data_IF_169253575616
#
_entry.id   IF_169253575616
#
_cell.length_a   1.000
_cell.length_b   1.000
_cell.length_c   1.000
_cell.angle_alpha   90.00
_cell.angle_beta   90.00
_cell.angle_gamma   90.00
#
_symmetry.space_group_name_H-M   'P 1'
#
loop_
_entity.id
_entity.type
_entity.pdbx_description
1 polymer ?
#
# COMPACT_ATOMS: atom_id res chain seq x y z
N UNK A 1 9.92 -1.49 7.32
CA UNK A 1 11.17 -1.68 6.11
C UNK A 1 10.35 -1.05 4.64
N UNK A 2 11.52 -0.98 4.26
CA UNK A 2 10.99 -0.03 2.60
C UNK A 2 10.72 -1.19 1.41
N UNK A 3 9.40 -0.78 1.28
CA UNK A 3 8.48 -1.94 0.19
C UNK A 3 8.56 -0.95 -1.54
N UNK A 4 9.18 -1.56 -2.69
CA UNK A 4 8.25 -0.99 -3.54
C UNK A 4 7.17 -1.94 -3.95
N UNK A 5 5.99 -1.34 -3.72
CA UNK A 5 4.57 -1.77 -4.31
C UNK A 5 3.92 -1.16 -6.03
N UNK A 6 3.56 -1.88 -6.28
CA UNK A 6 2.40 -1.07 -7.48
C UNK A 6 1.03 -1.40 -7.14
N UNK A 7 0.06 -0.05 -7.11
CA UNK A 7 -0.99 0.02 -6.68
C UNK A 7 -1.82 -0.39 -7.66
N UNK A 8 -2.57 -1.72 -7.01
CA UNK A 8 -3.40 -2.49 -8.18
C UNK A 8 -5.06 -1.40 -8.05
N UNK A 9 -5.15 -0.82 -7.18
CA UNK A 9 -6.72 0.12 -7.72
C UNK A 9 -6.87 1.15 -6.02
N UNK A 10 -7.75 1.72 -6.80
CA UNK A 10 -8.55 2.61 -5.48
C UNK A 10 -9.30 2.18 -4.72
N UNK A 11 -9.74 2.46 -3.56
CA UNK A 11 -10.52 1.70 -3.09
C UNK A 11 -11.20 2.97 -2.37
N UNK A 12 -12.46 2.37 -1.66
CA UNK A 12 -13.57 3.43 -0.81
C UNK A 12 -12.62 4.26 0.15
N UNK A 13 -12.74 5.47 0.57
CA UNK A 13 -11.73 6.01 0.90
C UNK A 13 -10.39 7.20 0.50
N UNK A 14 -10.62 6.90 -0.59
CA UNK A 14 -9.43 7.20 -1.76
C UNK A 14 -8.36 6.88 -2.06
N UNK A 15 -7.66 5.99 -0.88
CA UNK A 15 -6.62 5.00 -0.74
C UNK A 15 -6.06 3.64 -2.23
N UNK A 16 -4.68 4.16 -2.39
CA UNK A 16 -4.35 2.76 -3.24
C UNK A 16 -4.07 1.57 -2.54
N UNK A 17 -4.61 0.70 -2.95
CA UNK A 17 -4.52 -0.44 -2.49
C UNK A 17 -3.09 -1.30 -3.15
N UNK A 18 -2.55 -2.08 -2.40
CA UNK A 18 -1.50 -2.50 -2.75
C UNK A 18 -1.17 -3.60 -2.09
N UNK A 19 -0.05 -4.67 -2.22
CA UNK A 19 0.37 -6.00 -1.59
C UNK A 19 2.18 -5.29 -1.74
N UNK A 20 2.76 -5.81 -0.52
CA UNK A 20 3.92 -6.42 -0.76
C UNK A 20 4.43 -7.37 -1.23
N UNK A 21 5.55 -7.75 -1.27
CA UNK A 21 6.09 -9.30 -1.51
C UNK A 21 6.28 -10.27 -1.00
N UNK A 22 5.54 -10.02 0.27
CA UNK A 22 4.96 -11.34 1.07
C UNK A 22 3.84 -11.17 1.35
N UNK A 23 2.69 -10.58 0.44
CA UNK A 23 1.48 -10.27 0.75
C UNK A 23 0.62 -10.04 1.48
N UNK A 24 1.27 -8.77 2.08
CA UNK A 24 0.79 -7.94 2.99
C UNK A 24 -0.36 -6.95 2.73
N UNK A 25 -1.32 -6.62 2.76
CA UNK A 25 -2.35 -4.94 2.47
C UNK A 25 -1.72 -4.05 2.94
N UNK A 26 -1.22 -3.21 1.64
CA UNK A 26 -0.25 -1.30 1.91
C UNK A 26 -1.81 -0.46 1.74
N UNK A 27 -2.52 0.06 2.19
CA UNK A 27 -3.14 1.62 1.75
C UNK A 27 -2.12 3.10 1.79
N UNK A 28 -2.42 3.55 0.58
CA UNK A 28 -1.09 4.34 0.68
C UNK A 28 -2.20 5.33 -0.08
N UNK A 29 -2.14 6.56 0.20
CA UNK A 29 -3.19 7.88 0.20
C UNK A 29 -2.01 8.49 -1.00
N UNK A 30 -3.21 9.60 -1.62
CA UNK A 30 -2.87 10.34 -2.64
C UNK A 30 -1.95 9.21 -3.86
N UNK A 31 -2.41 8.34 -4.25
CA UNK A 31 -2.08 7.39 -5.27
C UNK A 31 -3.24 7.01 -6.57
N UNK A 32 -2.42 6.53 -7.65
CA UNK A 32 -3.15 6.03 -8.73
C UNK A 32 -2.83 4.69 -9.49
N UNK A 33 -3.95 3.81 -9.63
CA UNK A 33 -4.26 2.66 -10.15
C UNK A 33 -2.65 2.52 -11.17
N UNK A 34 -2.32 1.03 -11.14
CA UNK A 34 -0.43 1.22 -11.92
C UNK A 34 0.71 1.96 -10.94
N UNK A 35 0.34 2.64 -10.62
CA UNK A 35 1.79 4.16 -10.22
C UNK A 35 2.49 2.32 -9.02
N UNK A 36 3.83 2.93 -9.08
CA UNK A 36 5.00 2.08 -8.04
C UNK A 36 5.10 3.44 -7.40
N UNK A 37 4.87 2.56 -5.94
CA UNK A 37 5.31 3.64 -5.11
C UNK A 37 6.54 2.80 -3.75
N UNK A 38 7.09 3.84 -3.26
CA UNK A 38 7.92 2.92 -1.96
C UNK A 38 7.21 3.14 -0.92
N UNK A 39 6.53 1.99 -0.44
CA UNK A 39 5.53 2.19 0.74
C UNK A 39 6.90 1.54 1.83
N UNK A 40 6.35 2.78 3.12
CA UNK A 40 7.49 2.34 4.43
C UNK A 40 6.58 1.71 5.31
N UNK A 41 7.17 0.83 5.93
CA UNK A 41 6.07 0.44 6.88
C UNK A 41 6.22 1.50 8.26
N UNK A 42 5.18 2.38 8.65
CA UNK A 42 5.29 2.96 9.83
C UNK A 42 4.30 2.33 10.68
N UNK A 43 3.23 1.61 10.68
CA UNK A 43 2.89 0.45 11.80
C UNK A 43 2.37 -0.84 11.98
N UNK A 44 2.49 -1.64 12.36
CA UNK A 44 2.35 -2.92 11.69
C UNK A 44 0.75 -3.13 12.82
N UNK A 45 -0.40 -2.81 12.80
CA UNK A 45 -1.37 -3.23 13.10
C UNK A 45 -1.70 -4.67 12.42
N UNK A 46 -2.45 -5.30 13.20
CA UNK A 46 -2.98 -6.64 13.10
C UNK A 46 -4.03 -7.01 11.69
N UNK A 47 -2.93 -7.07 10.50
CA UNK A 47 -4.11 -7.42 9.48
C UNK A 47 -3.53 -6.34 7.84
N UNK A 48 -2.95 -5.30 8.02
CA UNK A 48 -2.78 -4.44 7.36
C UNK A 48 -1.63 -3.54 7.18
N UNK A 49 -1.17 -2.72 6.27
CA UNK A 49 -0.14 -1.67 6.55
C UNK A 49 -0.18 -0.36 6.05
N UNK A 50 -0.16 1.00 6.95
CA UNK A 50 -0.39 2.48 5.95
C UNK A 50 0.99 3.21 6.15
N UNK A 51 0.84 3.61 4.86
CA UNK A 51 1.85 4.04 4.69
C UNK A 51 2.04 5.02 3.08
#
# INVERSE_FOLDING_TARGET
MKHTVTIEKIIPGGKGLARTADGQVVMIPFTLPNESVLAREDTKKSGYLEG
#
